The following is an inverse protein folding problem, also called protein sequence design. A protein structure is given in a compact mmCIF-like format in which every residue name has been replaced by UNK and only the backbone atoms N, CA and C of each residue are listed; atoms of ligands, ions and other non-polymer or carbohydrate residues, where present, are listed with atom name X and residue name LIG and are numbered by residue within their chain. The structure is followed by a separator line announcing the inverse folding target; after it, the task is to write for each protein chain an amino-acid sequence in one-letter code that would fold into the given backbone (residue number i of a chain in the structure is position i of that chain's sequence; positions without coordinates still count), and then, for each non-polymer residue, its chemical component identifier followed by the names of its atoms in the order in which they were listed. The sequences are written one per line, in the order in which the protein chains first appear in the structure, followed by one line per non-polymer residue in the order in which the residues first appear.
data_IF_352113256960
#
_entry.id   IF_352113256960
#
_cell.length_a   1.000
_cell.length_b   1.000
_cell.length_c   1.000
_cell.angle_alpha   90.00
_cell.angle_beta   90.00
_cell.angle_gamma   90.00
#
_symmetry.space_group_name_H-M   'P 1'
#
loop_
_entity.id
_entity.type
_entity.pdbx_description
1 polymer ?
#
# COMPACT_ATOMS: atom_id res chain seq x y z
N UNK A 1 -13.20 10.84 18.55
CA UNK A 1 -12.45 9.77 18.26
C UNK A 1 -11.34 9.64 18.95
N UNK A 2 -10.31 9.82 17.66
CA UNK A 2 -8.88 9.91 18.05
C UNK A 2 -8.26 10.33 19.26
N UNK A 3 -9.00 12.39 19.02
CA UNK A 3 -8.51 13.44 19.61
C UNK A 3 -9.28 12.57 21.23
N UNK A 4 -9.97 12.08 21.23
CA UNK A 4 -10.88 12.01 22.96
C UNK A 4 -10.08 10.70 23.06
N UNK A 5 -9.79 9.96 22.49
CA UNK A 5 -9.19 8.55 23.13
C UNK A 5 -7.37 8.57 23.11
N UNK A 6 -7.05 9.54 22.06
CA UNK A 6 -5.20 9.45 22.18
C UNK A 6 -5.14 10.96 22.03
N UNK A 7 -5.30 11.88 22.95
CA UNK A 7 -5.28 13.13 22.18
C UNK A 7 -3.39 13.50 21.92
N UNK A 8 -2.80 12.90 22.47
CA UNK A 8 -1.26 12.88 22.45
C UNK A 8 -0.88 12.55 20.52
N UNK A 9 -1.22 11.76 20.71
CA UNK A 9 -0.97 11.35 19.19
C UNK A 9 -1.91 12.37 18.01
N UNK A 10 -3.08 12.19 18.38
CA UNK A 10 -3.63 14.02 17.56
C UNK A 10 -2.89 15.09 17.11
N UNK A 11 -2.12 14.99 18.30
CA UNK A 11 -1.56 16.67 18.76
C UNK A 11 -0.16 16.47 17.98
N UNK A 12 0.27 14.64 17.50
CA UNK A 12 1.46 14.59 16.97
C UNK A 12 1.44 14.64 15.57
N UNK A 13 -0.03 14.46 15.35
CA UNK A 13 -0.21 14.54 13.37
C UNK A 13 -0.45 15.85 13.17
N UNK A 14 -1.59 16.85 14.22
CA UNK A 14 -1.71 18.13 13.64
C UNK A 14 -0.28 18.57 13.53
N UNK A 15 1.05 18.38 14.27
CA UNK A 15 2.00 19.32 14.07
C UNK A 15 2.82 18.26 12.86
N UNK A 16 2.54 18.02 12.61
CA UNK A 16 3.36 17.07 11.62
C UNK A 16 2.69 17.87 10.31
N UNK A 17 1.04 17.93 10.22
CA UNK A 17 0.54 18.61 8.94
C UNK A 17 0.89 20.33 8.79
N UNK A 18 1.15 20.32 9.82
CA UNK A 18 1.91 21.92 10.20
C UNK A 18 2.88 22.10 9.74
N UNK A 19 3.59 21.35 9.56
CA UNK A 19 5.42 20.87 9.52
C UNK A 19 5.21 20.84 8.14
N UNK A 20 4.35 19.63 7.48
CA UNK A 20 4.40 19.71 6.04
C UNK A 20 3.76 21.27 4.99
N UNK A 21 2.92 21.66 5.89
CA UNK A 21 2.12 22.77 5.26
C UNK A 21 3.28 23.70 4.91
N UNK A 22 4.09 24.23 5.83
CA UNK A 22 5.34 25.47 5.72
C UNK A 22 6.52 25.01 5.88
N UNK A 23 7.16 23.77 5.04
CA UNK A 23 8.09 23.36 4.88
C UNK A 23 8.56 23.11 3.40
N UNK A 24 9.29 23.67 2.73
CA UNK A 24 10.25 23.49 1.52
C UNK A 24 10.15 21.81 1.93
N UNK A 25 9.59 20.97 1.10
CA UNK A 25 10.27 19.83 1.31
C UNK A 25 11.01 19.25 0.01
N UNK A 26 12.32 18.71 0.10
CA UNK A 26 13.16 18.49 -1.20
C UNK A 26 13.71 17.54 -0.54
N UNK A 27 13.32 16.34 -0.07
CA UNK A 27 13.78 14.85 -0.62
C UNK A 27 13.49 14.46 -1.12
N UNK A 28 14.03 13.92 -2.27
CA UNK A 28 14.16 13.11 -3.78
C UNK A 28 12.58 12.46 -3.61
N UNK A 29 12.80 11.62 -2.65
CA UNK A 29 11.84 9.81 -2.55
C UNK A 29 10.66 10.39 -2.46
N UNK A 30 10.11 11.74 -1.15
CA UNK A 30 8.76 12.19 -0.57
C UNK A 30 8.21 12.32 -1.48
N UNK A 31 6.70 13.22 -0.96
CA UNK A 31 5.48 13.50 -1.95
C UNK A 31 4.19 13.26 -0.94
N UNK A 32 3.80 14.18 -1.33
CA UNK A 32 2.21 14.58 -0.77
C UNK A 32 1.14 13.64 -1.70
N UNK A 33 0.24 12.52 -0.94
CA UNK A 33 -0.65 12.10 -1.32
C UNK A 33 -1.82 12.65 -1.57
N UNK A 34 -2.95 12.58 -2.45
CA UNK A 34 -4.33 12.97 -2.52
C UNK A 34 -5.20 12.90 -1.18
N UNK A 35 -6.19 13.21 -0.93
CA UNK A 35 -6.99 13.64 0.35
C UNK A 35 -7.63 11.76 0.07
N UNK A 36 -8.11 11.61 -0.98
CA UNK A 36 -8.75 10.42 -1.67
C UNK A 36 -7.74 9.21 -1.65
N UNK A 37 -6.97 9.10 -1.62
CA UNK A 37 -5.40 7.82 -1.18
C UNK A 37 -5.67 7.92 0.33
N UNK A 38 -5.85 8.90 1.26
CA UNK A 38 -5.99 8.69 2.31
C UNK A 38 -7.31 8.39 2.98
N UNK A 39 -8.47 8.92 2.46
CA UNK A 39 -9.32 8.23 2.71
C UNK A 39 -9.76 6.86 2.48
N UNK A 40 -9.36 6.14 1.40
CA UNK A 40 -9.00 4.72 1.17
C UNK A 40 -8.57 4.01 2.04
N UNK A 41 -7.15 4.39 2.58
CA UNK A 41 -5.94 3.87 3.53
C UNK A 41 -6.85 3.86 4.97
N UNK A 42 -7.28 5.14 5.43
CA UNK A 42 -7.96 4.77 6.70
C UNK A 42 -9.39 4.51 6.70
N UNK A 43 -9.43 3.24 5.47
CA UNK A 43 -11.09 2.58 5.89
C UNK A 43 -11.22 0.97 6.33
N UNK A 44 -12.58 1.12 6.36
CA UNK A 44 -12.84 -0.49 6.96
C UNK A 44 -11.98 -1.56 6.44
N UNK A 45 -11.73 -1.80 5.18
CA UNK A 45 -10.39 -2.38 4.45
C UNK A 45 -9.32 -2.85 5.31
N UNK A 46 -8.91 -2.40 6.22
CA UNK A 46 -7.79 -2.70 6.72
C UNK A 46 -8.31 -4.11 7.73
N UNK A 47 -9.65 -4.31 7.79
CA UNK A 47 -10.40 -5.32 8.80
C UNK A 47 -10.48 -6.61 7.98
N UNK A 48 -10.17 -6.90 6.82
CA UNK A 48 -10.04 -7.48 6.19
C UNK A 48 -9.26 -8.80 5.75
N UNK A 49 -9.25 -9.80 6.50
CA UNK A 49 -7.93 -11.02 6.79
C UNK A 49 -8.24 -11.41 4.92
N UNK A 50 -7.62 -11.65 3.93
CA UNK A 50 -7.76 -11.71 2.42
C UNK A 50 -6.77 -12.99 1.52
N UNK A 51 -5.63 -13.83 2.13
CA UNK A 51 -4.76 -14.07 1.93
C UNK A 51 -5.08 -15.18 0.23
N UNK A 52 -3.96 -15.16 -0.33
CA UNK A 52 -4.48 -15.78 -2.23
C UNK A 52 -4.73 -14.62 -2.68
N UNK A 53 -5.28 -14.60 -4.40
CA UNK A 53 -5.65 -14.25 -4.68
C UNK A 53 -7.29 -13.72 -5.23
N UNK A 54 -7.92 -12.85 -6.01
CA UNK A 54 -9.21 -12.52 -5.98
C UNK A 54 -9.56 -14.18 -7.26
N UNK A 55 -10.76 -14.50 -6.21
CA UNK A 55 -11.36 -16.02 -6.97
C UNK A 55 -10.71 -17.01 -6.64
N UNK A 56 -9.37 -16.61 -5.90
CA UNK A 56 -8.76 -18.18 -5.38
C UNK A 56 -8.41 -17.47 -3.65
N UNK A 57 -9.49 -17.20 -2.56
CA UNK A 57 -8.63 -16.83 -1.26
C UNK A 57 -8.93 -18.03 -0.42
N UNK A 58 -7.70 -18.30 0.72
CA UNK A 58 -8.01 -19.33 1.57
C UNK A 58 -9.46 -18.93 2.49
N UNK A 59 -10.09 -17.84 2.53
CA UNK A 59 -10.98 -17.38 3.49
C UNK A 59 -12.20 -17.47 2.29
N UNK A 60 -13.06 -16.94 3.31
CA UNK A 60 -14.69 -16.32 2.86
C UNK A 60 -14.62 -14.51 2.88
N UNK A 61 -15.88 -14.25 2.47
CA UNK A 61 -15.88 -12.40 2.55
C UNK A 61 -15.10 -11.49 1.85
N UNK A 62 -14.75 -12.28 0.89
CA UNK A 62 -13.54 -11.49 0.05
C UNK A 62 -14.36 -10.76 -0.96
N UNK A 63 -15.42 -10.37 -1.19
CA UNK A 63 -16.14 -10.18 -2.53
C UNK A 63 -15.48 -8.52 -3.00
N UNK A 64 -15.82 -8.12 -1.49
CA UNK A 64 -15.46 -6.92 -2.15
C UNK A 64 -14.08 -6.12 -2.60
N UNK A 65 -13.45 -6.65 -1.37
CA UNK A 65 -11.46 -6.89 -1.39
C UNK A 65 -10.94 -7.41 -2.78
N UNK A 66 -11.74 -8.32 -3.57
CA UNK A 66 -11.44 -8.48 -4.95
C UNK A 66 -12.05 -7.74 -5.92
N UNK A 67 -12.90 -6.87 -5.72
CA UNK A 67 -13.08 -5.53 -6.44
C UNK A 67 -11.62 -4.88 -6.45
N UNK A 68 -11.55 -4.03 -5.71
CA UNK A 68 -10.50 -3.49 -5.09
C UNK A 68 -9.13 -3.69 -5.65
N UNK A 69 -8.77 -5.61 -5.47
CA UNK A 69 -7.26 -5.52 -5.71
C UNK A 69 -7.42 -6.04 -7.08
N UNK A 70 -8.84 -6.05 -8.08
CA UNK A 70 -8.44 -6.71 -9.62
C UNK A 70 -8.93 -4.75 -10.24
N UNK A 71 -9.68 -3.95 -9.67
CA UNK A 71 -9.05 -2.71 -10.48
C UNK A 71 -7.78 -2.10 -9.80
N UNK A 72 -6.76 -2.36 -8.70
CA UNK A 72 -5.54 -1.77 -8.90
C UNK A 72 -4.82 -2.87 -9.78
N UNK A 73 -4.62 -4.29 -9.92
CA UNK A 73 -4.28 -4.41 -10.94
C UNK A 73 -4.35 -3.92 -12.31
N UNK A 74 -5.98 -4.02 -13.08
CA UNK A 74 -6.32 -3.56 -13.88
C UNK A 74 -5.54 -1.87 -14.44
N UNK A 75 -5.72 -1.43 -13.88
CA UNK A 75 -5.28 -0.25 -13.81
C UNK A 75 -3.84 0.23 -13.28
N UNK A 76 -2.99 -0.42 -12.82
CA UNK A 76 -1.51 -0.99 -13.23
C UNK A 76 -1.13 -1.55 -14.59
N UNK A 77 -1.67 -2.56 -14.69
CA UNK A 77 -1.22 -3.10 -15.97
C UNK A 77 -1.38 -1.71 -17.09
N UNK A 78 -2.75 -1.17 -17.20
CA UNK A 78 -3.42 0.18 -18.40
C UNK A 78 -1.75 1.12 -17.92
N UNK A 79 -1.96 1.79 -16.74
CA UNK A 79 -0.84 2.69 -16.57
C UNK A 79 0.43 2.59 -17.19
N UNK A 80 1.54 1.02 -17.22
CA UNK A 80 2.70 0.95 -17.65
C UNK A 80 2.53 -0.01 -18.50
N UNK A 81 1.44 -0.09 -19.55
CA UNK A 81 1.42 -1.30 -20.65
C UNK A 81 1.92 -2.28 -20.13
N UNK A 82 1.50 -3.14 -19.07
CA UNK A 82 2.33 -4.47 -18.37
C UNK A 82 1.65 -5.15 -18.50
N UNK A 83 1.86 -6.81 -19.08
CA UNK A 83 1.15 -7.82 -19.06
C UNK A 83 0.42 -8.46 -17.65
N UNK A 84 1.69 -8.65 -16.95
CA UNK A 84 1.16 -8.99 -15.24
C UNK A 84 1.38 -7.84 -14.51
N UNK A 85 0.76 -7.77 -13.69
CA UNK A 85 1.07 -7.08 -12.15
C UNK A 85 0.62 -7.86 -10.75
N UNK A 86 1.38 -7.68 -9.75
CA UNK A 86 1.23 -7.94 -8.42
C UNK A 86 1.03 -6.80 -7.35
N UNK A 87 0.21 -6.57 -6.99
CA UNK A 87 0.09 -5.35 -6.26
C UNK A 87 -0.13 -5.89 -4.51
N UNK A 88 0.50 -7.06 -3.71
CA UNK A 88 0.36 -6.78 -2.55
C UNK A 88 1.45 -7.05 -2.20
N UNK A 89 2.91 -6.63 -2.15
CA UNK A 89 3.78 -6.67 -1.61
C UNK A 89 3.67 -4.78 -0.80
N UNK A 90 3.65 -5.18 0.56
CA UNK A 90 3.46 -3.92 1.39
C UNK A 90 4.67 -2.73 1.06
N UNK A 91 5.87 -3.05 0.76
CA UNK A 91 6.95 -1.85 0.11
C UNK A 91 7.90 -2.30 -0.89
N UNK A 92 8.47 -1.30 -1.28
CA UNK A 92 9.13 -1.46 -2.54
C UNK A 92 10.57 -2.83 -1.85
N UNK A 93 11.48 -2.83 -0.72
CA UNK A 93 11.70 -3.73 -0.57
C UNK A 93 11.63 -5.12 -0.26
N UNK A 94 10.34 -5.51 0.37
CA UNK A 94 9.48 -6.40 -0.18
C UNK A 94 9.18 -6.83 -1.34
N UNK A 95 8.54 -5.89 -2.34
CA UNK A 95 8.73 -6.62 -4.12
C UNK A 95 9.77 -6.84 -4.23
N UNK A 96 11.24 -6.28 -3.84
CA UNK A 96 12.07 -6.81 -4.40
C UNK A 96 12.87 -8.34 -4.37
N UNK A 97 12.43 -8.29 -2.56
CA UNK A 97 12.62 -10.07 -2.26
C UNK A 97 11.89 -10.73 -2.58
N UNK A 98 10.68 -10.39 -2.80
CA UNK A 98 10.00 -11.18 -3.44
C UNK A 98 10.02 -11.78 -5.12
N UNK A 99 10.64 -10.81 -5.57
CA UNK A 99 11.29 -11.16 -7.29
C UNK A 99 12.79 -12.05 -6.69
N UNK A 100 13.52 -11.85 -5.99
CA UNK A 100 14.60 -12.48 -5.77
C UNK A 100 14.29 -14.31 -5.52
N UNK A 101 13.13 -14.25 -4.72
CA UNK A 101 12.85 -15.65 -3.32
C UNK A 101 12.31 -16.43 -4.95
N UNK A 102 11.55 -15.98 -5.71
CA UNK A 102 11.10 -16.38 -7.22
C UNK A 102 11.76 -17.11 -7.87
N UNK A 103 13.10 -16.48 -8.31
CA UNK A 103 14.19 -16.48 -9.27
C UNK A 103 15.45 -16.90 -9.02
N UNK A 104 15.73 -16.57 -7.91
CA UNK A 104 17.28 -17.31 -7.17
C UNK A 104 17.23 -18.06 -6.04
N UNK A 105 18.14 -18.67 -5.81
CA UNK A 105 18.71 -19.80 -5.21
C UNK A 105 19.48 -19.11 -3.93
N UNK A 106 19.56 -19.75 -2.33
CA UNK A 106 20.98 -18.90 -2.09
C UNK A 106 22.09 -19.43 -2.64
N UNK A 107 22.96 -17.95 -2.72
CA UNK A 107 24.51 -18.25 -3.73
C UNK A 107 24.53 -18.06 -4.79
N UNK A 108 23.52 -17.30 -5.38
CA UNK A 108 23.10 -16.89 -6.43
C UNK A 108 23.71 -15.38 -6.41
N UNK A 109 24.47 -15.09 -7.95
CA UNK A 109 24.92 -13.57 -7.69
C UNK A 109 23.78 -12.38 -8.23
N UNK A 110 23.91 -11.14 -7.88
CA UNK A 110 23.13 -10.22 -7.86
C UNK A 110 23.58 -8.95 -8.32
N UNK A 111 23.19 -8.51 -9.36
CA UNK A 111 24.00 -6.85 -9.73
C UNK A 111 23.14 -5.41 -9.77
#
# INVERSE_FOLDING_TARGET
VLEEFDPEIAQAIKGELDRESNTLEMIASENFVSKAVMEALGSVMTNKYAEGYPGKRYYGGCEHVDIAEKLAIERAKKLFNAEHVNVQPHSGSQANMAVYHTVLQPGDKIL
#
